data_IF_776774519714
#
_entry.id   IF_776774519714
#
_cell.length_a   1.000
_cell.length_b   1.000
_cell.length_c   1.000
_cell.angle_alpha   90.00
_cell.angle_beta   90.00
_cell.angle_gamma   90.00
#
_symmetry.space_group_name_H-M   'P 1'
#
loop_
_entity.id
_entity.type
_entity.pdbx_description
1 polymer ?
#
# COMPACT_ATOMS: atom_id res chain seq x y z
N UNK A 1 -35.60 -42.78 38.66
CA UNK A 1 -35.15 -42.01 37.72
C UNK A 1 -34.35 -40.82 37.92
N UNK A 2 -33.14 -41.20 37.24
CA UNK A 2 -31.96 -40.40 36.84
C UNK A 2 -31.50 -39.74 35.86
N UNK A 3 -31.97 -38.47 35.37
CA UNK A 3 -31.35 -37.42 34.60
C UNK A 3 -30.12 -37.60 33.57
N UNK A 4 -29.54 -37.31 32.86
CA UNK A 4 -28.43 -37.81 32.25
C UNK A 4 -27.56 -35.74 31.98
N UNK A 5 -26.04 -35.81 32.79
CA UNK A 5 -26.07 -34.51 32.87
C UNK A 5 -25.23 -33.96 31.31
N UNK A 6 -25.90 -32.83 31.23
CA UNK A 6 -25.37 -32.34 29.95
C UNK A 6 -24.77 -32.09 30.01
N UNK A 7 -23.41 -32.39 28.74
CA UNK A 7 -22.50 -32.45 28.22
C UNK A 7 -22.17 -30.92 27.92
N UNK A 8 -21.12 -30.42 28.81
CA UNK A 8 -20.26 -28.91 28.11
C UNK A 8 -20.11 -28.92 26.87
N UNK A 9 -20.70 -27.51 26.12
CA UNK A 9 -20.12 -27.28 25.03
C UNK A 9 -19.24 -27.03 23.98
N UNK A 10 -18.40 -27.71 23.39
CA UNK A 10 -17.14 -27.57 22.92
C UNK A 10 -17.19 -26.63 21.92
N UNK A 11 -17.95 -25.36 22.12
CA UNK A 11 -18.29 -24.44 21.01
C UNK A 11 -17.23 -23.05 20.91
N UNK A 12 -15.96 -23.11 22.57
CA UNK A 12 -15.49 -21.76 22.45
C UNK A 12 -14.08 -21.74 22.63
N UNK A 13 -13.70 -22.90 21.96
CA UNK A 13 -12.10 -23.18 21.39
C UNK A 13 -11.99 -23.13 19.90
N UNK A 14 -12.57 -23.12 19.42
CA UNK A 14 -12.33 -22.58 17.98
C UNK A 14 -11.97 -21.24 17.45
N UNK A 15 -13.11 -20.04 18.24
CA UNK A 15 -12.77 -18.84 18.18
C UNK A 15 -11.47 -17.96 18.59
N UNK A 16 -10.87 -18.41 19.58
CA UNK A 16 -9.56 -18.17 19.77
C UNK A 16 -8.17 -18.25 19.22
N UNK A 17 -8.14 -19.30 18.40
CA UNK A 17 -7.14 -19.63 17.61
C UNK A 17 -7.04 -19.05 16.31
N UNK A 18 -8.20 -18.26 15.81
CA UNK A 18 -8.36 -17.69 14.81
C UNK A 18 -7.92 -16.14 15.30
N UNK A 19 -8.53 -15.34 16.03
CA UNK A 19 -7.81 -14.62 16.88
C UNK A 19 -6.18 -14.37 17.03
N UNK A 20 -6.28 -15.70 17.58
CA UNK A 20 -4.49 -15.52 18.09
C UNK A 20 -3.64 -15.35 16.72
N UNK A 21 -4.07 -16.20 15.87
CA UNK A 21 -3.21 -16.32 14.51
C UNK A 21 -3.31 -14.70 13.57
N UNK A 22 -4.14 -13.66 13.98
CA UNK A 22 -4.13 -12.71 13.29
C UNK A 22 -3.73 -11.45 13.99
N UNK A 23 -4.07 -11.75 15.38
CA UNK A 23 -2.87 -10.73 16.63
C UNK A 23 -1.60 -11.46 16.00
N UNK A 24 -1.02 -12.48 15.55
CA UNK A 24 0.48 -12.96 15.47
C UNK A 24 0.77 -12.44 14.16
N UNK A 25 -0.18 -12.12 12.96
CA UNK A 25 0.53 -11.80 11.64
C UNK A 25 0.19 -9.92 11.99
N UNK A 26 -0.69 -9.36 12.69
CA UNK A 26 -0.86 -7.84 13.21
C UNK A 26 0.64 -7.28 13.54
N UNK A 27 1.20 -8.56 14.49
CA UNK A 27 2.70 -7.87 15.72
C UNK A 27 3.67 -8.40 14.30
N UNK A 28 3.76 -9.50 13.27
CA UNK A 28 4.78 -9.17 12.33
C UNK A 28 4.64 -8.09 11.70
N UNK A 29 3.63 -7.89 11.16
CA UNK A 29 3.25 -6.18 10.21
C UNK A 29 4.24 -5.25 10.69
N UNK A 30 3.72 -5.00 12.02
CA UNK A 30 3.88 -4.00 12.95
C UNK A 30 5.55 -3.83 13.31
N UNK A 31 6.30 -4.73 13.49
CA UNK A 31 7.28 -4.95 13.69
C UNK A 31 8.19 -5.19 12.33
N UNK A 32 7.53 -5.23 11.50
CA UNK A 32 8.42 -4.91 10.20
C UNK A 32 8.45 -3.24 9.68
N UNK A 33 7.10 -2.93 10.07
CA UNK A 33 7.01 -1.70 9.54
C UNK A 33 7.89 -0.58 10.67
N UNK A 34 7.79 -0.81 11.78
CA UNK A 34 8.78 0.23 12.87
C UNK A 34 10.09 -0.20 12.62
N UNK A 35 10.59 -1.50 11.93
CA UNK A 35 12.26 -1.74 11.63
C UNK A 35 12.47 -1.10 10.17
N UNK A 36 11.29 -0.71 9.12
CA UNK A 36 11.71 0.66 8.05
C UNK A 36 11.52 1.52 8.47
N UNK A 37 11.08 2.27 9.41
CA UNK A 37 10.87 3.57 10.15
C UNK A 37 11.90 3.61 10.89
N UNK A 38 12.86 2.87 11.31
CA UNK A 38 13.77 2.92 12.65
C UNK A 38 14.92 3.54 11.46
N UNK A 39 15.55 4.84 12.11
CA UNK A 39 16.43 5.74 11.41
C UNK A 39 16.42 5.58 10.09
N UNK A 40 14.93 6.17 9.70
CA UNK A 40 14.84 6.30 8.09
C UNK A 40 14.81 7.74 8.32
N UNK A 41 15.05 9.01 7.60
CA UNK A 41 15.45 10.09 7.22
C UNK A 41 15.03 10.42 6.02
N UNK A 42 13.31 11.08 6.42
CA UNK A 42 13.11 11.51 4.98
C UNK A 42 13.21 12.69 4.24
N UNK A 43 14.21 13.24 4.94
CA UNK A 43 14.63 14.83 3.94
C UNK A 43 15.58 14.29 2.96
N UNK A 44 16.08 13.15 3.17
CA UNK A 44 17.71 12.92 2.21
C UNK A 44 16.77 11.75 1.13
N UNK A 45 17.35 11.80 0.26
CA UNK A 45 17.16 10.82 -1.07
C UNK A 45 17.77 10.17 -0.70
N UNK A 46 17.39 8.31 -1.05
CA UNK A 46 17.69 7.54 -1.23
C UNK A 46 19.54 7.75 -2.09
N UNK A 47 19.92 6.51 -1.52
CA UNK A 47 21.55 7.13 -2.13
C UNK A 47 22.23 7.81 -1.96
N UNK A 48 22.17 8.70 -0.56
CA UNK A 48 22.63 10.04 -0.63
C UNK A 48 24.11 10.14 -0.78
N UNK A 49 24.47 10.93 -1.58
CA UNK A 49 26.20 11.11 -2.02
C UNK A 49 26.11 10.14 -3.41
N UNK A 50 25.47 9.11 -3.75
CA UNK A 50 25.54 8.16 -4.37
C UNK A 50 25.04 8.64 -6.29
N UNK A 51 24.80 7.99 -6.82
CA UNK A 51 24.42 8.43 -7.93
C UNK A 51 22.84 9.26 -8.14
N UNK A 52 22.75 9.47 -9.20
CA UNK A 52 21.15 10.30 -9.16
C UNK A 52 20.40 9.41 -8.99
N UNK A 53 18.92 9.45 -8.46
CA UNK A 53 17.98 8.17 -8.21
C UNK A 53 17.07 8.47 -9.01
N UNK A 54 17.08 7.63 -10.07
CA UNK A 54 16.00 7.59 -11.39
C UNK A 54 14.38 7.58 -10.78
N UNK A 55 13.79 8.74 -11.09
CA UNK A 55 12.28 8.55 -10.87
C UNK A 55 11.59 7.95 -12.14
N UNK A 56 10.75 6.82 -12.10
CA UNK A 56 10.33 6.52 -13.32
C UNK A 56 8.50 6.85 -12.91
N UNK A 57 8.29 7.99 -13.90
CA UNK A 57 6.92 8.05 -13.59
C UNK A 57 5.89 7.36 -14.85
N UNK A 58 4.50 7.09 -14.85
CA UNK A 58 3.78 6.82 -16.03
C UNK A 58 2.76 7.55 -15.49
N UNK A 59 1.67 7.96 -16.71
CA UNK A 59 0.88 8.76 -16.74
C UNK A 59 -0.44 8.19 -17.45
N UNK A 60 -1.65 7.59 -17.20
CA UNK A 60 -2.57 7.64 -18.23
C UNK A 60 -3.68 8.52 -17.88
N UNK A 61 -3.61 8.89 -18.89
CA UNK A 61 -5.32 9.83 -19.53
C UNK A 61 -6.28 9.17 -19.81
N UNK A 62 -7.51 9.50 -18.94
CA UNK A 62 -8.95 9.02 -19.00
C UNK A 62 -9.96 9.78 -19.45
N UNK A 63 -9.60 10.98 -19.58
CA UNK A 63 -9.60 11.67 -20.39
C UNK A 63 -9.79 13.55 -20.68
N UNK A 64 -9.64 13.94 -21.65
CA UNK A 64 -9.52 15.34 -22.10
C UNK A 64 -10.69 16.33 -21.71
N UNK A 65 -11.06 16.73 -20.74
CA UNK A 65 -12.22 17.36 -19.74
C UNK A 65 -12.22 18.84 -21.19
N UNK A 66 -13.86 19.30 -20.86
CA UNK A 66 -13.48 20.27 -22.01
C UNK A 66 -12.66 20.94 -22.20
N UNK A 67 -12.01 21.63 -23.29
CA UNK A 67 -11.36 22.31 -24.12
C UNK A 67 -11.74 23.77 -24.02
N UNK A 68 -11.03 24.56 -23.05
CA UNK A 68 -11.58 26.12 -23.53
C UNK A 68 -10.24 26.56 -24.03
N UNK A 69 -10.22 26.98 -25.68
CA UNK A 69 -9.58 27.86 -26.07
C UNK A 69 -9.08 29.05 -25.68
N UNK A 70 -10.23 29.91 -24.95
CA UNK A 70 -10.08 31.68 -24.51
C UNK A 70 -9.01 31.35 -23.80
N UNK A 71 -8.59 30.37 -22.66
CA UNK A 71 -8.10 30.27 -21.30
C UNK A 71 -6.81 29.60 -21.36
N UNK A 72 -6.83 28.40 -22.57
CA UNK A 72 -5.29 28.23 -23.04
C UNK A 72 -5.28 26.89 -21.64
N UNK A 73 -6.03 26.49 -21.03
CA UNK A 73 -6.14 25.78 -19.82
C UNK A 73 -7.09 24.13 -20.21
N UNK A 74 -5.75 23.40 -20.16
CA UNK A 74 -6.51 22.08 -20.27
C UNK A 74 -6.55 21.15 -19.10
N UNK A 75 -7.08 20.88 -18.45
CA UNK A 75 -7.39 19.87 -17.06
C UNK A 75 -7.43 18.68 -17.43
N UNK A 76 -6.59 17.83 -18.00
CA UNK A 76 -6.87 16.13 -18.04
C UNK A 76 -6.97 15.55 -16.96
N UNK A 77 -8.06 14.56 -17.02
CA UNK A 77 -8.08 13.76 -15.59
C UNK A 77 -6.98 12.47 -15.76
N UNK A 78 -5.67 12.72 -14.74
CA UNK A 78 -4.43 12.21 -14.63
C UNK A 78 -4.69 10.76 -13.53
N UNK A 79 -4.18 9.97 -14.19
CA UNK A 79 -4.09 8.88 -13.27
C UNK A 79 -2.63 8.26 -13.00
N UNK A 80 -1.92 8.34 -12.32
CA UNK A 80 -0.50 7.97 -11.86
C UNK A 80 -0.55 6.54 -11.85
N UNK A 81 0.00 5.66 -12.87
CA UNK A 81 -0.02 4.16 -13.10
C UNK A 81 1.62 3.56 -12.45
N UNK A 82 2.36 3.45 -11.44
CA UNK A 82 3.75 2.88 -11.48
C UNK A 82 3.93 1.66 -12.37
N UNK A 83 3.67 1.23 -13.57
CA UNK A 83 4.73 0.67 -14.72
C UNK A 83 4.79 1.29 -16.09
N UNK A 84 6.26 0.55 -16.75
CA UNK A 84 6.62 0.66 -17.78
C UNK A 84 6.99 1.73 -18.80
N UNK A 85 8.64 1.71 -18.62
CA UNK A 85 9.07 2.27 -19.70
C UNK A 85 8.93 3.28 -20.34
N UNK A 86 8.77 5.00 -20.36
CA UNK A 86 9.15 5.46 -21.66
C UNK A 86 9.96 6.08 -21.46
N UNK A 87 11.03 6.02 -22.51
CA UNK A 87 12.54 6.11 -23.38
C UNK A 87 12.08 7.65 -23.94
N UNK A 88 12.80 8.73 -23.64
CA UNK A 88 12.87 9.52 -24.04
C UNK A 88 13.60 9.90 -24.71
N UNK A 89 14.12 9.65 -26.17
CA UNK A 89 15.45 9.97 -26.79
C UNK A 89 15.06 11.43 -26.45
N UNK A 90 16.24 12.03 -26.42
CA UNK A 90 16.50 13.81 -26.31
C UNK A 90 17.82 13.56 -27.11
N UNK A 91 17.49 14.30 -28.25
CA UNK A 91 18.68 15.50 -29.42
C UNK A 91 18.94 16.10 -28.23
#
# INVERSE_FOLDING_TARGET
>A
MKFPAKLPSAINATSRSVDAATLELSRNISTVLEQLLQNYDNRQRPDHGGSPTIVTTNFLIRSMGPISELDMVLKPDLYDFPTNTIHFPFD
#
